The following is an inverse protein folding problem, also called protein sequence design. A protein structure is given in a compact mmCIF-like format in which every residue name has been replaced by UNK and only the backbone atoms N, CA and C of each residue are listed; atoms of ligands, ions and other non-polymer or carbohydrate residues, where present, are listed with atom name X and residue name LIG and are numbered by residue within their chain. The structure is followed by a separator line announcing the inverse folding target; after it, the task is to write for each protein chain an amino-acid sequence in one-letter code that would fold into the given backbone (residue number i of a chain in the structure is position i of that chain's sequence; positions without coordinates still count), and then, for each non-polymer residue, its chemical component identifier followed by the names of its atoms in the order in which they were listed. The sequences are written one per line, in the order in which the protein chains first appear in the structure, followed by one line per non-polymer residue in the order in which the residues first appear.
data_IF_334234695601
#
_entry.id   IF_334234695601
#
_cell.length_a   1.000
_cell.length_b   1.000
_cell.length_c   1.000
_cell.angle_alpha   90.00
_cell.angle_beta   90.00
_cell.angle_gamma   90.00
#
_symmetry.space_group_name_H-M   'P 1'
#
loop_
_entity.id
_entity.type
_entity.pdbx_description
1 polymer ?
#
# COMPACT_ATOMS: atom_id res chain seq x y z
N UNK A 1 42.18 -26.17 9.77
CA UNK A 1 40.86 -26.55 9.28
C UNK A 1 40.48 -27.16 10.71
N UNK A 2 39.53 -26.71 11.10
CA UNK A 2 38.99 -26.72 13.05
C UNK A 2 37.24 -27.36 12.25
N UNK A 3 37.33 -28.11 12.73
CA UNK A 3 35.87 -29.00 12.39
C UNK A 3 34.83 -28.17 13.61
N UNK A 4 33.77 -27.75 12.67
CA UNK A 4 32.44 -27.60 13.58
C UNK A 4 31.52 -28.85 13.88
N UNK A 5 31.45 -29.06 15.76
CA UNK A 5 31.14 -30.05 15.63
C UNK A 5 29.62 -29.45 16.52
N UNK A 6 28.75 -29.77 15.57
CA UNK A 6 27.28 -29.54 15.89
C UNK A 6 26.72 -30.29 16.54
N UNK A 7 25.81 -29.98 17.84
CA UNK A 7 25.44 -30.73 18.87
C UNK A 7 23.87 -31.14 18.18
N UNK A 8 23.90 -32.38 18.21
CA UNK A 8 22.60 -33.35 18.22
C UNK A 8 21.05 -33.46 17.86
N UNK A 9 20.75 -32.25 19.01
CA UNK A 9 19.71 -31.54 18.74
C UNK A 9 19.50 -30.64 17.66
N UNK A 10 20.55 -29.86 16.61
CA UNK A 10 20.41 -29.15 15.72
C UNK A 10 20.39 -29.96 14.52
N UNK A 11 20.60 -31.30 14.73
CA UNK A 11 20.76 -32.00 13.24
C UNK A 11 19.10 -32.89 13.62
N UNK A 12 18.54 -32.99 14.39
CA UNK A 12 17.36 -33.50 14.12
C UNK A 12 16.43 -31.84 13.68
N UNK A 13 16.21 -30.81 14.22
CA UNK A 13 15.65 -29.91 14.11
C UNK A 13 16.03 -29.83 12.34
N UNK A 14 17.20 -29.47 11.71
CA UNK A 14 17.53 -29.77 10.26
C UNK A 14 16.75 -30.65 9.69
N UNK A 15 16.28 -31.94 10.23
CA UNK A 15 16.12 -33.28 9.33
C UNK A 15 14.19 -32.61 9.54
N UNK A 16 13.84 -32.34 10.14
CA UNK A 16 12.33 -31.62 10.58
C UNK A 16 12.10 -30.84 9.38
N UNK A 17 12.75 -29.88 9.03
CA UNK A 17 12.72 -28.47 8.36
C UNK A 17 12.48 -29.13 6.60
N UNK A 18 13.10 -30.28 6.28
CA UNK A 18 13.25 -30.56 5.34
C UNK A 18 12.25 -31.83 5.07
N UNK A 19 11.47 -32.39 5.45
CA UNK A 19 10.05 -32.60 5.48
C UNK A 19 9.21 -31.97 5.11
N UNK A 20 8.80 -30.93 5.36
CA UNK A 20 8.07 -30.06 4.82
C UNK A 20 7.77 -29.47 3.94
N UNK A 21 8.53 -30.07 2.87
CA UNK A 21 8.68 -29.47 1.51
C UNK A 21 7.88 -30.06 0.40
N UNK A 22 7.97 -31.24 0.55
CA UNK A 22 7.16 -32.29 -0.68
C UNK A 22 5.68 -32.31 -0.63
N UNK A 23 4.85 -31.51 -0.58
CA UNK A 23 3.42 -31.55 -0.27
C UNK A 23 2.70 -30.10 -0.04
N UNK A 24 3.47 -29.86 -1.88
CA UNK A 24 2.11 -28.64 -2.57
C UNK A 24 1.89 -29.33 -3.71
N UNK A 25 0.55 -29.66 -3.90
CA UNK A 25 0.18 -30.20 -5.03
C UNK A 25 0.14 -28.78 -5.94
N UNK A 26 0.61 -28.82 -7.13
CA UNK A 26 0.06 -28.30 -8.66
C UNK A 26 -0.71 -28.64 -9.36
N UNK A 27 -1.98 -28.02 -8.85
CA UNK A 27 -2.89 -27.76 -10.00
C UNK A 27 -4.07 -26.48 -8.87
N UNK A 28 -5.04 -25.87 -10.21
CA UNK A 28 -4.76 -25.67 -11.63
C UNK A 28 -4.99 -24.59 -12.27
N UNK A 29 -4.09 -24.52 -13.11
CA UNK A 29 -4.94 -22.96 -13.84
C UNK A 29 -6.32 -23.18 -13.81
N UNK A 30 -7.39 -21.92 -13.33
CA UNK A 30 -8.29 -21.47 -13.53
C UNK A 30 -8.16 -20.38 -14.56
N UNK A 31 -7.85 -20.90 -15.69
CA UNK A 31 -7.75 -18.98 -17.08
C UNK A 31 -8.29 -17.91 -16.46
N UNK A 32 -7.60 -17.19 -17.80
CA UNK A 32 -8.85 -15.15 -17.44
C UNK A 32 -10.04 -15.87 -17.40
N UNK A 33 -11.00 -15.69 -16.26
CA UNK A 33 -11.95 -15.46 -16.45
C UNK A 33 -12.14 -13.71 -17.16
N UNK A 34 -12.23 -14.03 -18.72
CA UNK A 34 -12.84 -12.46 -19.06
C UNK A 34 -14.03 -11.94 -19.04
N UNK A 35 -14.29 -11.39 -17.78
CA UNK A 35 -15.43 -10.63 -16.96
C UNK A 35 -15.88 -9.60 -18.12
N UNK A 36 -16.00 -9.49 -19.32
CA UNK A 36 -17.18 -8.93 -20.23
C UNK A 36 -18.19 -8.20 -19.31
N UNK A 37 -17.48 -6.74 -18.86
CA UNK A 37 -18.39 -5.87 -18.07
C UNK A 37 -19.21 -5.21 -19.35
N UNK A 38 -20.39 -5.47 -19.21
CA UNK A 38 -21.56 -5.30 -20.33
C UNK A 38 -22.03 -3.83 -20.13
N UNK A 39 -21.30 -2.68 -20.61
CA UNK A 39 -21.54 -1.27 -20.26
C UNK A 39 -22.66 -0.61 -20.54
N UNK A 40 -23.66 -1.53 -21.07
CA UNK A 40 -24.92 -1.24 -21.77
C UNK A 40 -25.86 -1.59 -20.30
N UNK A 41 -25.31 -1.67 -18.85
CA UNK A 41 -25.94 -1.96 -18.20
C UNK A 41 -25.64 -1.41 -16.96
N UNK A 42 -24.74 -0.52 -17.06
CA UNK A 42 -24.48 0.60 -15.91
C UNK A 42 -25.47 1.33 -15.61
N UNK A 43 -26.35 1.56 -14.30
CA UNK A 43 -26.96 2.43 -13.77
C UNK A 43 -25.98 4.11 -14.13
N UNK A 44 -26.66 4.47 -15.38
CA UNK A 44 -26.07 6.27 -15.97
C UNK A 44 -25.76 6.55 -14.10
N UNK A 45 -24.29 6.79 -14.29
CA UNK A 45 -23.41 7.27 -13.01
C UNK A 45 -24.39 8.54 -12.38
N UNK A 46 -25.18 8.64 -11.38
CA UNK A 46 -25.67 9.74 -10.64
C UNK A 46 -24.94 11.39 -11.28
N UNK A 47 -25.83 11.94 -11.70
CA UNK A 47 -25.48 13.33 -12.64
C UNK A 47 -24.28 14.11 -11.45
N UNK A 48 -23.33 13.85 -12.07
CA UNK A 48 -21.89 14.77 -11.59
C UNK A 48 -22.28 16.26 -11.75
N UNK A 49 -22.90 16.80 -11.04
CA UNK A 49 -23.37 18.51 -11.03
C UNK A 49 -23.17 18.99 -9.84
N UNK A 50 -23.11 18.19 -8.52
CA UNK A 50 -22.87 18.79 -7.45
C UNK A 50 -21.30 18.05 -6.84
N UNK A 51 -20.36 18.98 -7.21
CA UNK A 51 -18.97 19.26 -6.07
C UNK A 51 -19.27 19.41 -5.14
N UNK A 52 -19.37 18.50 -4.22
CA UNK A 52 -19.35 18.74 -3.06
C UNK A 52 -19.36 19.83 -2.08
N UNK A 53 -19.54 20.09 -0.99
CA UNK A 53 -18.89 20.99 -0.46
C UNK A 53 -17.23 21.22 0.23
N UNK A 54 -16.23 22.20 0.00
CA UNK A 54 -14.95 21.97 0.14
C UNK A 54 -14.80 21.52 1.53
N UNK A 55 -14.64 20.44 2.00
CA UNK A 55 -14.20 19.80 3.67
C UNK A 55 -13.48 20.90 4.31
N UNK A 56 -12.63 22.43 3.30
CA UNK A 56 -11.91 23.27 3.79
C UNK A 56 -11.09 24.02 3.04
N UNK A 57 -11.00 25.16 3.50
CA UNK A 57 -11.13 26.52 1.86
C UNK A 57 -9.73 25.93 1.03
N UNK A 58 -9.79 25.89 -0.25
CA UNK A 58 -8.76 25.15 -1.43
C UNK A 58 -8.27 23.86 -0.87
N UNK A 59 -9.41 23.02 -0.23
CA UNK A 59 -8.43 21.91 -0.61
C UNK A 59 -8.56 20.80 -1.64
N UNK A 60 -9.55 21.31 -2.69
CA UNK A 60 -9.51 20.53 -3.85
C UNK A 60 -8.43 21.26 -5.06
N UNK A 61 -7.69 22.57 -4.97
CA UNK A 61 -6.64 22.98 -5.43
C UNK A 61 -5.07 22.06 -4.92
N UNK A 62 -5.34 22.22 -3.56
CA UNK A 62 -3.96 21.89 -2.60
C UNK A 62 -4.34 20.22 -3.48
N UNK A 63 -5.37 19.05 -3.52
CA UNK A 63 -5.21 17.87 -3.71
C UNK A 63 -5.15 17.65 -5.23
N UNK A 64 -5.40 18.56 -5.88
CA UNK A 64 -5.02 18.64 -7.42
C UNK A 64 -3.53 18.77 -8.04
N UNK A 65 -3.10 19.23 -7.04
CA UNK A 65 -1.60 20.06 -7.16
C UNK A 65 -1.08 18.49 -7.03
N UNK A 66 -1.19 18.31 -5.58
CA UNK A 66 -0.38 16.96 -4.59
C UNK A 66 -0.94 15.54 -5.27
N UNK A 67 -1.82 14.87 -5.98
CA UNK A 67 -2.38 14.18 -6.32
C UNK A 67 -1.69 13.20 -7.76
N UNK A 68 -1.55 14.72 -8.55
CA UNK A 68 -0.98 15.04 -9.82
C UNK A 68 0.59 14.32 -10.08
N UNK A 69 1.13 14.53 -8.59
CA UNK A 69 2.64 13.66 -8.37
C UNK A 69 2.89 12.33 -8.48
N UNK A 70 1.68 11.73 -8.00
CA UNK A 70 1.13 10.38 -7.59
C UNK A 70 0.55 9.20 -8.90
N UNK A 71 1.45 8.62 -8.94
CA UNK A 71 0.10 7.65 -10.41
C UNK A 71 -0.71 6.55 -9.52
N UNK A 72 -1.92 6.63 -10.25
CA UNK A 72 -2.74 5.54 -9.16
C UNK A 72 -2.44 4.59 -8.98
N UNK A 73 -1.54 3.61 -9.78
CA UNK A 73 -1.07 3.01 -8.74
C UNK A 73 -0.60 2.95 -7.55
N UNK A 74 0.27 3.95 -7.23
CA UNK A 74 0.91 4.73 -6.49
C UNK A 74 0.09 4.71 -5.38
N UNK A 75 -0.59 5.13 -5.54
CA UNK A 75 -1.73 5.78 -4.32
C UNK A 75 -2.44 4.63 -4.21
N UNK A 76 -3.00 3.34 -4.94
CA UNK A 76 -3.67 2.29 -4.59
C UNK A 76 -2.45 1.35 -3.35
N UNK A 77 -1.18 1.57 -3.92
CA UNK A 77 -0.34 1.12 -2.93
C UNK A 77 -0.68 1.51 -1.35
N UNK A 78 0.04 2.99 -1.03
CA UNK A 78 -0.40 3.62 -0.34
C UNK A 78 -1.34 3.38 0.78
N UNK A 79 -2.96 3.60 -0.02
CA UNK A 79 -4.11 3.24 0.21
C UNK A 79 -3.90 1.35 1.09
N UNK A 80 -3.25 0.78 0.06
CA UNK A 80 -3.71 -0.94 0.67
C UNK A 80 -2.82 -1.19 1.79
N UNK A 81 -1.47 -0.33 2.39
CA UNK A 81 -1.03 -0.51 3.17
C UNK A 81 -1.37 -0.08 4.26
N UNK A 82 -1.79 1.22 4.27
CA UNK A 82 -3.00 1.93 5.37
C UNK A 82 -3.67 0.97 5.79
N UNK A 83 -5.05 0.18 5.09
CA UNK A 83 -5.48 -0.70 5.38
C UNK A 83 -5.06 -2.11 5.42
N UNK A 84 -4.19 -2.49 5.14
CA UNK A 84 -3.18 -3.96 4.83
C UNK A 84 -1.90 -4.05 5.29
N UNK A 85 -1.71 -3.59 6.72
CA UNK A 85 -0.13 -2.69 7.21
C UNK A 85 0.51 -4.32 6.95
N UNK A 86 0.44 -5.20 5.86
CA UNK A 86 1.42 -6.32 5.21
C UNK A 86 1.39 -6.15 3.92
N UNK A 87 1.15 -5.19 3.43
CA UNK A 87 1.55 -5.09 1.66
C UNK A 87 2.34 -3.86 2.11
N UNK A 88 2.87 -3.92 0.71
CA UNK A 88 4.03 -3.29 0.38
C UNK A 88 3.69 -1.84 -0.56
N UNK A 89 4.64 -1.10 -0.17
CA UNK A 89 4.35 0.24 -1.03
C UNK A 89 6.19 0.33 -1.88
N UNK A 90 6.04 -0.19 -2.98
CA UNK A 90 7.58 0.01 -3.89
C UNK A 90 8.37 0.98 -3.81
N UNK A 91 9.16 0.52 -4.37
CA UNK A 91 10.51 1.44 -4.39
C UNK A 91 10.14 2.82 -5.40
N UNK A 92 9.81 2.65 -6.44
CA UNK A 92 9.59 3.62 -7.43
C UNK A 92 8.34 4.31 -6.92
N UNK A 93 7.31 3.62 -6.83
CA UNK A 93 6.06 4.70 -5.46
C UNK A 93 7.01 5.18 -4.18
N UNK A 94 7.80 4.84 -3.29
CA UNK A 94 8.59 5.94 -2.72
C UNK A 94 8.83 6.88 -2.89
N UNK A 95 9.69 7.14 -4.36
CA UNK A 95 10.35 8.03 -4.98
C UNK A 95 9.42 9.15 -5.39
N UNK A 96 8.31 9.04 -5.74
CA UNK A 96 7.33 9.75 -6.09
C UNK A 96 6.37 9.72 -4.68
N UNK A 97 6.54 9.41 -3.89
CA UNK A 97 5.43 10.28 -2.57
C UNK A 97 6.52 10.71 -1.97
N UNK A 98 8.06 10.61 -1.86
CA UNK A 98 8.98 11.49 -1.65
C UNK A 98 8.85 12.74 -2.06
N UNK A 99 9.32 12.45 -3.40
CA UNK A 99 9.51 13.60 -4.45
C UNK A 99 8.05 14.68 -4.46
N UNK A 100 6.47 14.18 -3.38
CA UNK A 100 5.30 14.94 -3.49
C UNK A 100 6.04 16.06 -3.00
N UNK A 101 6.31 15.68 -2.04
CA UNK A 101 6.75 16.73 -0.81
C UNK A 101 5.87 16.78 1.00
N UNK A 102 6.84 17.20 1.88
CA UNK A 102 5.82 16.18 3.19
C UNK A 102 4.65 17.37 3.24
N UNK A 103 4.24 18.60 2.83
CA UNK A 103 2.69 19.59 2.98
C UNK A 103 2.00 18.50 2.22
N UNK A 104 2.52 18.02 0.67
CA UNK A 104 1.28 17.15 0.32
C UNK A 104 0.70 15.88 0.32
N UNK A 105 1.95 15.42 1.40
CA UNK A 105 1.24 14.14 1.79
C UNK A 105 0.99 14.27 2.82
N UNK A 106 1.03 15.29 3.73
CA UNK A 106 0.09 15.65 5.19
C UNK A 106 -0.94 16.14 4.81
N UNK A 107 -1.07 16.76 3.83
CA UNK A 107 -2.43 17.46 3.28
C UNK A 107 -3.68 16.11 3.10
N UNK A 108 -2.93 15.50 2.30
CA UNK A 108 -3.77 14.17 1.56
C UNK A 108 -4.44 13.73 2.81
N UNK A 109 -3.16 12.37 3.71
CA UNK A 109 -3.59 12.08 4.97
C UNK A 109 -4.80 12.55 5.75
N UNK A 110 -4.33 14.00 6.06
CA UNK A 110 -5.09 14.34 7.04
C UNK A 110 -6.81 14.78 5.89
N UNK A 111 -7.30 14.66 4.79
CA UNK A 111 -8.55 14.80 4.20
C UNK A 111 -8.97 13.26 4.16
N UNK A 112 -8.23 12.54 4.27
CA UNK A 112 -8.24 10.66 4.02
C UNK A 112 -8.88 10.37 5.43
N UNK A 113 -8.23 11.07 6.91
CA UNK A 113 -8.74 10.82 7.90
C UNK A 113 -10.01 11.83 8.42
N UNK A 114 -10.33 12.44 7.59
CA UNK A 114 -11.89 13.69 7.59
C UNK A 114 -13.01 12.72 7.06
N UNK A 115 -12.52 11.47 6.58
CA UNK A 115 -13.96 10.52 5.93
C UNK A 115 -14.85 9.91 7.09
N UNK A 116 -15.82 10.23 7.02
CA UNK A 116 -16.38 10.27 8.03
C UNK A 116 -17.02 7.94 8.01
N UNK A 117 -16.71 7.85 6.96
CA UNK A 117 -16.29 5.95 7.10
C UNK A 117 -15.50 5.32 8.15
N UNK A 118 -14.14 6.51 8.73
CA UNK A 118 -13.27 5.88 9.24
C UNK A 118 -13.70 6.03 10.82
N UNK A 119 -13.59 4.81 11.75
CA UNK A 119 -13.22 5.19 13.31
C UNK A 119 -12.18 5.57 13.66
N UNK A 120 -12.58 6.29 14.75
CA UNK A 120 -11.43 6.83 16.15
C UNK A 120 -10.33 5.89 15.91
N UNK A 121 -10.29 4.41 15.93
CA UNK A 121 -9.61 3.58 15.96
C UNK A 121 -8.80 3.60 14.92
N UNK A 122 -9.48 3.53 13.49
CA UNK A 122 -9.10 3.32 12.80
C UNK A 122 -7.92 4.28 12.14
N UNK A 123 -8.65 5.70 12.56
CA UNK A 123 -7.64 6.79 11.97
C UNK A 123 -6.38 7.02 12.78
N UNK A 124 -6.74 6.54 14.16
CA UNK A 124 -5.11 6.14 14.76
C UNK A 124 -4.03 4.89 14.44
N UNK A 125 -4.49 3.84 13.76
CA UNK A 125 -3.96 2.88 13.06
C UNK A 125 -3.66 3.39 11.99
N UNK A 126 -4.37 3.83 11.51
CA UNK A 126 -3.24 4.37 9.89
C UNK A 126 -2.70 5.51 10.30
N UNK A 127 -3.03 6.30 10.84
CA UNK A 127 -2.07 7.19 11.31
C UNK A 127 -0.17 7.15 12.10
N UNK A 128 -0.53 5.98 12.48
CA UNK A 128 0.56 5.09 12.64
C UNK A 128 1.69 4.34 11.80
N UNK A 129 0.81 3.90 10.42
CA UNK A 129 0.92 3.11 9.70
C UNK A 129 1.33 3.85 8.54
N UNK A 130 1.03 5.12 8.55
CA UNK A 130 1.35 6.50 7.34
C UNK A 130 2.51 6.93 7.95
N UNK A 131 3.31 7.31 9.14
CA UNK A 131 4.38 7.89 9.79
C UNK A 131 5.59 6.99 8.72
N UNK A 132 4.90 5.18 9.44
CA UNK A 132 6.26 4.39 8.91
C UNK A 132 6.11 4.58 7.35
N UNK A 133 5.35 4.34 6.74
CA UNK A 133 4.94 4.24 5.06
C UNK A 133 6.08 6.06 5.05
N UNK A 134 6.26 6.74 5.49
CA UNK A 134 6.71 8.02 4.92
C UNK A 134 8.16 7.49 5.25
N UNK A 135 8.19 7.05 6.51
CA UNK A 135 10.34 7.14 6.81
C UNK A 135 10.74 5.95 6.53
N UNK A 136 9.93 4.82 6.06
CA UNK A 136 10.68 3.83 4.87
C UNK A 136 10.67 4.15 3.30
N UNK A 137 9.81 5.10 3.21
CA UNK A 137 10.08 5.80 1.99
C UNK A 137 11.17 6.91 1.80
N UNK A 138 11.30 7.47 2.91
CA UNK A 138 12.39 8.23 2.76
C UNK A 138 13.75 7.92 2.95
N UNK A 139 14.11 6.48 3.63
CA UNK A 139 15.00 5.61 3.47
C UNK A 139 15.33 5.14 2.19
N UNK A 140 14.07 4.85 1.59
CA UNK A 140 14.03 3.68 -0.12
C UNK A 140 15.23 5.10 -0.64
N UNK A 141 14.02 5.97 -0.76
CA UNK A 141 14.65 7.44 -1.41
C UNK A 141 16.24 8.09 -1.41
N UNK A 142 16.23 8.24 -0.41
CA UNK A 142 18.22 7.90 -0.17
C UNK A 142 19.11 7.69 -0.60
N UNK A 143 18.93 5.93 -0.78
CA UNK A 143 19.70 5.07 -1.70
C UNK A 143 20.35 5.53 -3.07
N UNK A 144 19.09 6.71 -3.70
CA UNK A 144 19.41 6.19 -5.05
C UNK A 144 20.34 7.88 -5.42
N UNK A 145 20.65 8.91 -4.19
CA UNK A 145 21.58 9.90 -4.48
C UNK A 145 23.12 9.62 -4.78
N UNK A 146 23.61 8.66 -4.73
CA UNK A 146 25.10 8.04 -4.74
C UNK A 146 25.05 8.08 -6.23
#
# INVERSE_FOLDING_TARGET
MEGFKLPSALAAITLLILSAFLASPEAAASGPSTVTVDVTNLPAAAPSDEISAEPFPGFYDMSRRCISRLTDECGKQVLSRLFNPESKVGQSCCLKLVAMGPECHSGLMTALFMLPDLTEQNKNEMAIIDKRIWSECLVASSGWRT
#
